data_IF_421905884883
#
_entry.id   IF_421905884883
#
_cell.length_a   1.000
_cell.length_b   1.000
_cell.length_c   1.000
_cell.angle_alpha   90.00
_cell.angle_beta   90.00
_cell.angle_gamma   90.00
#
_symmetry.space_group_name_H-M   'P 1'
#
loop_
_entity.id
_entity.type
_entity.pdbx_description
1 polymer ?
#
# COMPACT_ATOMS: atom_id res chain seq x y z
N UNK A 1 5.26 -22.37 42.52
CA UNK A 1 4.67 -23.45 41.81
C UNK A 1 4.36 -22.93 40.21
N UNK A 2 4.73 -22.17 39.89
CA UNK A 2 4.14 -21.41 38.42
C UNK A 2 3.60 -22.53 37.59
N UNK A 3 1.84 -22.22 37.65
CA UNK A 3 1.41 -23.02 36.32
C UNK A 3 1.74 -23.63 35.11
N UNK A 4 1.66 -24.27 34.17
CA UNK A 4 2.11 -24.56 32.70
C UNK A 4 1.28 -23.97 31.91
N UNK A 5 -0.04 -23.52 32.48
CA UNK A 5 -1.03 -22.61 31.73
C UNK A 5 -0.93 -21.38 31.27
N UNK A 6 -0.18 -20.73 32.11
CA UNK A 6 0.13 -19.21 31.79
C UNK A 6 0.97 -19.63 30.65
N UNK A 7 1.98 -20.42 30.27
CA UNK A 7 3.06 -20.75 29.23
C UNK A 7 1.87 -20.65 27.60
N UNK A 8 1.07 -21.45 28.00
CA UNK A 8 0.20 -21.66 26.64
C UNK A 8 -0.49 -20.90 26.29
N UNK A 9 -0.84 -19.78 27.07
CA UNK A 9 -2.18 -19.13 27.02
C UNK A 9 -1.18 -17.97 26.10
N UNK A 10 0.13 -17.61 27.09
CA UNK A 10 1.24 -16.53 26.36
C UNK A 10 1.64 -17.10 24.97
N UNK A 11 2.01 -18.55 24.85
CA UNK A 11 1.89 -19.11 23.40
C UNK A 11 1.16 -18.39 21.92
N UNK A 12 -0.06 -19.39 22.65
CA UNK A 12 -1.33 -18.90 21.50
C UNK A 12 -1.59 -17.40 21.42
N UNK A 13 -1.42 -16.72 22.32
CA UNK A 13 -1.36 -14.98 22.59
C UNK A 13 -0.41 -14.42 21.66
N UNK A 14 0.79 -14.88 21.43
CA UNK A 14 1.64 -14.57 20.81
C UNK A 14 1.71 -15.05 19.31
N UNK A 15 1.20 -16.24 19.26
CA UNK A 15 1.01 -16.46 18.02
C UNK A 15 -0.28 -16.03 17.03
N UNK A 16 -1.73 -15.77 17.78
CA UNK A 16 -2.56 -14.97 17.31
C UNK A 16 -1.91 -13.70 16.80
N UNK A 17 -0.79 -13.09 18.02
CA UNK A 17 -0.12 -11.38 17.47
C UNK A 17 1.05 -11.41 15.96
N UNK A 18 1.31 -12.91 16.04
CA UNK A 18 2.34 -13.15 14.97
C UNK A 18 1.08 -12.98 13.52
N UNK A 19 0.50 -13.97 14.10
CA UNK A 19 -1.13 -14.22 12.57
C UNK A 19 -1.25 -12.93 12.35
N UNK A 20 -1.79 -11.96 12.87
CA UNK A 20 -2.03 -10.71 13.29
C UNK A 20 -1.49 -9.28 12.31
N UNK A 21 -0.54 -9.80 12.88
CA UNK A 21 0.29 -8.59 12.43
C UNK A 21 1.09 -9.35 11.17
N UNK A 22 1.06 -10.52 10.44
CA UNK A 22 0.81 -11.21 9.56
C UNK A 22 0.13 -10.78 8.20
N UNK A 23 -1.39 -10.74 8.94
CA UNK A 23 -2.75 -10.76 8.13
C UNK A 23 -3.15 -8.94 7.99
N UNK A 24 -2.61 -8.36 8.80
CA UNK A 24 -2.48 -6.78 8.75
C UNK A 24 -1.78 -5.56 8.54
N UNK A 25 -0.40 -6.17 8.71
CA UNK A 25 0.86 -5.67 8.52
C UNK A 25 1.32 -5.03 9.78
N UNK A 26 1.99 -4.34 9.94
CA UNK A 26 3.04 -3.75 11.43
C UNK A 26 1.89 -2.98 12.17
N UNK A 27 0.61 -2.34 11.36
CA UNK A 27 -0.41 -1.53 12.14
C UNK A 27 -1.56 -2.44 12.64
N UNK A 28 -2.40 -2.04 13.65
CA UNK A 28 -3.55 -2.47 14.57
C UNK A 28 -4.09 -1.10 13.62
N UNK A 29 -5.06 -1.63 12.29
CA UNK A 29 -5.59 -0.60 11.66
C UNK A 29 -7.41 -0.61 12.13
N UNK A 30 -7.09 1.27 12.95
CA UNK A 30 -8.45 1.68 13.35
C UNK A 30 -9.73 1.64 12.45
N UNK A 31 -10.68 1.16 12.97
CA UNK A 31 -11.59 0.57 11.78
C UNK A 31 -12.22 1.16 10.29
N UNK A 32 -12.15 2.21 10.52
CA UNK A 32 -12.17 2.68 9.36
C UNK A 32 -11.55 2.21 8.00
N UNK A 33 -9.85 2.37 8.75
CA UNK A 33 -8.69 1.95 7.68
C UNK A 33 -8.96 0.55 7.46
N UNK A 34 -9.25 -0.24 8.41
CA UNK A 34 -9.43 -1.31 8.44
C UNK A 34 -10.80 -2.33 7.43
N UNK A 35 -11.50 -1.66 7.27
CA UNK A 35 -12.61 -2.05 6.40
C UNK A 35 -12.24 -1.50 4.68
N UNK A 36 -11.99 -0.33 4.73
CA UNK A 36 -10.91 -0.26 3.38
C UNK A 36 -9.68 -1.11 2.87
N UNK A 37 -8.84 -1.35 3.66
CA UNK A 37 -7.98 -2.21 3.49
C UNK A 37 -8.72 -3.82 3.49
N UNK A 38 -9.69 -3.79 3.89
CA UNK A 38 -10.42 -5.49 3.39
C UNK A 38 -11.61 -5.33 2.16
N UNK A 39 -11.89 -3.94 1.82
CA UNK A 39 -12.31 -3.58 0.42
C UNK A 39 -11.98 -3.92 -0.21
N UNK A 40 -10.84 -3.02 -0.69
CA UNK A 40 -9.66 -2.91 -1.56
C UNK A 40 -9.33 -4.30 -1.75
N UNK A 41 -8.88 -4.92 -0.79
CA UNK A 41 -8.14 -6.47 -1.16
C UNK A 41 -9.12 -7.89 -1.68
N UNK A 42 -10.13 -7.24 -1.39
CA UNK A 42 -11.20 -8.04 -1.83
C UNK A 42 -11.66 -7.99 -3.22
N UNK A 43 -11.56 -6.31 -3.47
CA UNK A 43 -11.34 -5.77 -4.97
C UNK A 43 -10.45 -6.21 -5.83
N UNK A 44 -9.55 -6.83 -5.24
CA UNK A 44 -7.95 -7.18 -5.80
C UNK A 44 -7.88 -8.38 -6.18
N UNK A 45 -8.54 -9.03 -5.70
CA UNK A 45 -8.55 -10.51 -5.38
C UNK A 45 -9.47 -10.78 -6.60
N UNK A 46 -10.80 -10.12 -6.54
CA UNK A 46 -11.69 -10.03 -7.72
C UNK A 46 -11.45 -10.04 -8.99
N UNK A 47 -10.64 -8.76 -8.76
CA UNK A 47 -10.04 -8.59 -10.22
C UNK A 47 -8.92 -9.66 -10.96
N UNK A 48 -8.32 -10.33 -10.09
CA UNK A 48 -7.34 -11.00 -10.19
C UNK A 48 -8.24 -12.73 -10.83
N UNK A 49 -9.06 -12.93 -10.40
CA UNK A 49 -9.79 -14.00 -10.31
C UNK A 49 -10.86 -13.55 -11.87
N UNK A 50 -10.88 -13.04 -12.32
CA UNK A 50 -11.92 -12.20 -13.56
C UNK A 50 -10.90 -12.29 -14.84
N UNK A 51 -9.41 -12.26 -14.71
CA UNK A 51 -8.64 -12.18 -15.53
C UNK A 51 -8.55 -13.54 -16.64
N UNK A 52 -8.44 -14.58 -16.04
CA UNK A 52 -7.96 -15.66 -16.43
C UNK A 52 -8.97 -15.96 -17.46
N UNK A 53 -10.99 -15.58 -16.94
CA UNK A 53 -12.01 -15.97 -17.13
C UNK A 53 -12.84 -15.39 -18.95
N UNK A 54 -12.63 -14.12 -17.78
CA UNK A 54 -13.56 -12.77 -18.31
C UNK A 54 -12.92 -11.80 -19.39
N UNK A 55 -11.93 -11.34 -19.23
CA UNK A 55 -11.38 -10.29 -19.97
C UNK A 55 -9.57 -10.61 -20.70
N UNK A 56 -9.48 -10.12 -21.75
CA UNK A 56 -8.75 -10.06 -22.45
C UNK A 56 -7.98 -8.78 -22.20
N UNK A 57 -7.57 -8.11 -21.74
CA UNK A 57 -6.88 -7.07 -21.38
C UNK A 57 -5.26 -7.67 -22.10
N UNK A 58 -4.30 -6.34 -22.30
CA UNK A 58 -3.36 -6.55 -22.84
C UNK A 58 -2.05 -6.31 -21.05
N UNK A 59 -0.93 -6.96 -21.24
CA UNK A 59 0.04 -7.26 -20.24
C UNK A 59 0.31 -6.09 -19.13
N UNK A 60 0.58 -4.92 -19.93
CA UNK A 60 0.33 -3.59 -19.61
C UNK A 60 -0.11 -3.22 -18.38
N UNK A 61 -1.57 -3.08 -19.34
CA UNK A 61 -3.16 -2.77 -18.41
C UNK A 61 -2.98 -3.46 -17.06
N UNK A 62 -2.91 -5.22 -17.24
CA UNK A 62 -3.17 -5.70 -16.17
C UNK A 62 -2.32 -5.40 -15.31
N UNK A 63 -0.68 -5.27 -15.31
CA UNK A 63 0.51 -5.07 -14.56
C UNK A 63 0.20 -3.66 -13.70
N UNK A 64 -0.14 -2.55 -14.43
CA UNK A 64 -0.87 -1.12 -13.87
C UNK A 64 -1.43 -1.02 -12.81
N UNK A 65 -2.66 -1.69 -12.89
CA UNK A 65 -3.68 -1.87 -11.95
C UNK A 65 -3.16 -2.56 -11.08
N UNK A 66 -3.26 -3.82 -11.22
CA UNK A 66 -2.57 -4.64 -10.01
C UNK A 66 -1.39 -3.91 -9.48
N UNK A 67 -0.84 -3.28 -9.88
CA UNK A 67 0.48 -2.36 -8.75
C UNK A 67 -0.47 -0.94 -7.97
N UNK A 68 -1.56 -0.27 -9.26
CA UNK A 68 -2.14 0.64 -8.60
C UNK A 68 -2.62 0.27 -6.80
N UNK A 69 -3.45 -1.51 -6.78
CA UNK A 69 -3.61 -1.79 -6.23
C UNK A 69 -2.49 -1.87 -4.61
N UNK A 70 -1.65 -2.74 -5.19
CA UNK A 70 -0.50 -2.61 -4.37
C UNK A 70 -0.10 -2.11 -3.23
N UNK A 71 0.32 -0.77 -4.31
CA UNK A 71 1.09 0.31 -4.06
C UNK A 71 0.15 0.68 -3.01
N UNK A 72 -1.05 0.93 -2.61
CA UNK A 72 -2.28 1.71 -1.85
C UNK A 72 -2.30 0.53 -1.07
N UNK A 73 -2.52 -0.36 -0.60
CA UNK A 73 -2.47 -1.68 0.36
C UNK A 73 -0.96 -1.10 0.98
N UNK A 74 0.07 -1.25 0.04
CA UNK A 74 1.10 -1.51 1.38
C UNK A 74 1.16 0.23 1.90
N UNK A 75 0.96 1.17 1.31
CA UNK A 75 0.68 2.68 2.48
C UNK A 75 -0.36 2.54 3.10
N UNK A 76 -1.69 2.05 2.73
CA UNK A 76 -2.38 1.67 4.20
C UNK A 76 -1.60 0.62 5.08
N UNK A 77 -1.48 -0.04 5.11
CA UNK A 77 -0.96 -1.29 5.82
C UNK A 77 0.45 -0.94 6.74
N UNK A 78 1.30 0.00 5.78
CA UNK A 78 2.69 0.28 6.69
C UNK A 78 2.85 1.48 6.71
N UNK A 79 2.66 2.16 7.86
CA UNK A 79 2.89 3.50 8.20
C UNK A 79 4.32 4.00 7.63
N UNK A 80 4.15 5.00 7.18
CA UNK A 80 5.60 6.00 6.75
C UNK A 80 6.19 6.27 7.10
N UNK A 81 5.93 6.64 8.80
CA UNK A 81 6.55 7.05 9.63
C UNK A 81 6.90 5.53 10.84
N UNK A 82 7.86 5.31 11.02
CA UNK A 82 8.45 4.01 11.60
C UNK A 82 8.88 4.81 13.45
N UNK A 83 7.25 4.30 13.90
CA UNK A 83 7.81 5.11 15.45
C UNK A 83 8.57 5.76 15.50
N UNK A 84 9.06 6.73 15.25
CA UNK A 84 10.04 7.99 15.55
C UNK A 84 9.69 8.67 16.64
N UNK A 85 10.27 8.20 17.88
CA UNK A 85 10.12 9.30 18.91
C UNK A 85 11.17 10.37 19.05
N UNK A 86 10.41 11.29 18.01
CA UNK A 86 11.24 12.44 17.86
C UNK A 86 11.03 13.43 18.74
N UNK A 87 11.99 13.08 19.57
CA UNK A 87 12.50 14.54 20.72
C UNK A 87 12.51 15.61 19.14
N UNK A 88 11.92 16.92 19.78
CA UNK A 88 12.54 18.12 18.60
C UNK A 88 11.53 18.40 18.40
N UNK A 89 12.04 19.50 17.17
CA UNK A 89 11.39 20.28 16.64
C UNK A 89 10.29 19.73 15.39
N UNK A 90 10.46 18.54 14.94
CA UNK A 90 8.94 18.04 14.32
C UNK A 90 8.17 17.26 15.25
N UNK A 91 7.98 17.20 16.55
CA UNK A 91 6.79 16.92 17.43
C UNK A 91 5.44 17.20 17.13
N UNK A 92 5.49 18.15 16.34
CA UNK A 92 4.31 18.90 15.63
C UNK A 92 3.57 17.76 14.48
N UNK A 93 4.47 17.20 13.44
CA UNK A 93 3.96 15.66 12.85
C UNK A 93 3.71 14.69 13.61
N UNK A 94 3.90 14.34 14.74
CA UNK A 94 3.41 13.32 15.81
C UNK A 94 2.20 13.92 16.64
N UNK A 95 1.18 14.11 15.98
CA UNK A 95 0.01 14.10 15.86
C UNK A 95 -0.79 12.33 15.55
N UNK A 96 -1.02 11.98 16.34
CA UNK A 96 -1.41 10.42 15.68
C UNK A 96 -2.54 10.61 14.36
N UNK A 97 -3.55 11.97 14.19
CA UNK A 97 -4.34 11.83 12.89
C UNK A 97 -3.36 13.17 11.85
N UNK A 98 -2.30 13.96 11.71
CA UNK A 98 -1.65 14.03 11.11
C UNK A 98 -0.91 12.76 10.19
N UNK A 99 -0.78 11.79 10.68
CA UNK A 99 0.10 10.66 9.89
C UNK A 99 -0.90 9.93 9.14
N UNK A 100 -2.02 9.99 9.86
CA UNK A 100 -2.63 9.10 8.92
C UNK A 100 -3.16 9.73 7.94
N UNK A 101 -3.51 11.20 7.54
CA UNK A 101 -3.77 11.83 6.39
C UNK A 101 -2.48 11.69 5.40
N UNK A 102 -1.06 11.85 5.97
CA UNK A 102 -0.32 11.88 4.83
C UNK A 102 -0.21 10.42 4.42
N UNK A 103 -0.47 9.47 5.57
CA UNK A 103 -0.20 7.80 4.25
C UNK A 103 -1.20 7.75 3.35
N UNK A 104 -2.99 8.18 3.40
CA UNK A 104 -3.93 8.43 2.77
C UNK A 104 -3.53 9.19 1.43
N UNK A 105 -2.99 10.17 1.22
CA UNK A 105 -2.59 10.74 0.24
C UNK A 105 -1.28 10.58 -0.58
N UNK A 106 -0.25 9.97 0.30
CA UNK A 106 -0.28 8.76 -0.48
C UNK A 106 0.10 7.93 -0.86
N UNK A 107 -1.08 6.93 -0.02
CA UNK A 107 -1.49 6.29 -1.06
C UNK A 107 -2.32 6.44 -1.95
N UNK A 108 -2.90 7.14 -2.43
CA UNK A 108 -3.65 7.72 -3.47
C UNK A 108 -2.79 8.09 -4.65
N UNK A 109 -2.09 9.06 -4.33
CA UNK A 109 -0.78 9.92 -5.32
C UNK A 109 0.08 8.42 -5.93
N UNK A 110 0.17 7.28 -4.96
CA UNK A 110 1.21 6.27 -5.85
C UNK A 110 0.25 5.62 -6.70
N UNK A 111 -1.65 5.09 -6.35
CA UNK A 111 -2.41 4.53 -6.88
C UNK A 111 -2.58 5.03 -8.13
N UNK A 112 -2.56 6.82 -7.90
CA UNK A 112 -3.06 7.05 -9.51
C UNK A 112 -1.69 7.34 -10.50
N UNK A 113 -0.47 7.49 -10.01
CA UNK A 113 0.84 7.47 -10.78
C UNK A 113 0.38 6.25 -11.55
N UNK A 114 0.40 4.70 -10.39
CA UNK A 114 0.64 3.93 -11.03
C UNK A 114 -0.48 3.95 -12.40
N UNK A 115 -1.88 3.80 -12.22
CA UNK A 115 -2.92 3.96 -13.48
C UNK A 115 -2.56 4.93 -14.32
N UNK A 116 -1.58 5.95 -14.15
CA UNK A 116 -1.50 6.95 -15.33
C UNK A 116 -0.84 6.48 -16.64
N UNK A 117 0.00 5.11 -15.97
CA UNK A 117 0.34 4.48 -16.73
C UNK A 117 -0.65 3.66 -18.00
N UNK A 118 -1.76 3.33 -17.50
CA UNK A 118 -2.93 2.36 -17.89
C UNK A 118 -3.90 3.02 -18.63
N UNK A 119 -3.63 4.22 -18.34
CA UNK A 119 -4.69 5.77 -19.10
C UNK A 119 -4.16 6.24 -20.35
N UNK A 120 -2.99 6.90 -20.30
CA UNK A 120 -2.62 7.46 -21.16
C UNK A 120 -1.48 6.37 -21.99
N UNK A 121 -1.27 4.85 -22.34
CA UNK A 121 -0.46 4.15 -22.26
C UNK A 121 -0.73 3.80 -24.00
N UNK A 122 -1.56 4.12 -24.65
CA UNK A 122 -1.45 4.40 -26.16
C UNK A 122 -0.47 5.42 -26.42
N UNK A 123 -1.08 6.58 -25.88
CA UNK A 123 -0.33 8.03 -26.17
C UNK A 123 1.06 8.25 -25.85
N UNK A 124 1.84 7.31 -24.56
CA UNK A 124 2.99 6.72 -24.21
C UNK A 124 4.01 6.11 -25.26
N UNK A 125 2.95 4.94 -25.73
CA UNK A 125 3.83 4.48 -26.58
C UNK A 125 3.94 4.84 -28.12
N UNK A 126 3.00 5.50 -27.77
CA UNK A 126 3.26 6.56 -29.71
C UNK A 126 3.92 7.44 -29.69
N UNK A 127 4.34 8.09 -28.80
CA UNK A 127 5.15 9.18 -28.11
C UNK A 127 6.79 8.81 -28.02
N UNK A 128 7.06 7.56 -28.23
CA UNK A 128 8.40 7.30 -27.79
C UNK A 128 9.76 7.97 -28.49
N UNK A 129 10.14 8.39 -27.39
CA UNK A 129 11.67 9.40 -27.37
C UNK A 129 11.00 11.14 -27.67
N UNK A 130 10.09 11.45 -27.24
CA UNK A 130 9.52 12.68 -26.96
C UNK A 130 8.45 12.34 -25.79
N UNK A 131 8.59 11.76 -24.82
CA UNK A 131 7.53 12.24 -23.69
C UNK A 131 7.59 13.52 -23.04
N UNK A 132 6.64 13.80 -22.69
CA UNK A 132 5.14 15.10 -22.37
C UNK A 132 5.80 15.28 -21.23
N UNK A 133 6.21 16.41 -19.91
CA UNK A 133 6.81 16.58 -18.89
C UNK A 133 5.67 16.19 -18.40
N UNK A 134 4.34 15.80 -18.16
CA UNK A 134 3.40 14.89 -17.06
C UNK A 134 4.05 13.41 -17.19
N UNK A 135 4.36 12.92 -18.35
CA UNK A 135 4.90 11.63 -18.73
C UNK A 135 5.90 11.43 -17.59
N UNK A 136 7.10 12.32 -17.45
CA UNK A 136 8.34 12.32 -16.68
C UNK A 136 7.64 12.54 -15.04
N UNK A 137 7.24 13.27 -14.79
CA UNK A 137 6.44 13.68 -13.35
C UNK A 137 5.88 12.52 -12.85
N UNK A 138 4.50 11.59 -13.54
CA UNK A 138 3.78 10.72 -12.90
C UNK A 138 4.91 9.61 -12.67
N UNK A 139 5.93 9.22 -13.73
CA UNK A 139 6.83 8.26 -14.02
C UNK A 139 7.45 8.66 -12.64
N UNK A 140 8.65 9.33 -12.52
CA UNK A 140 9.52 9.34 -11.68
C UNK A 140 8.50 9.76 -10.12
N UNK A 141 7.82 10.24 -10.22
CA UNK A 141 6.62 10.31 -8.74
C UNK A 141 6.29 8.88 -8.42
N UNK A 142 6.01 7.99 -9.79
CA UNK A 142 5.65 6.76 -9.02
C UNK A 142 7.09 5.71 -9.13
N UNK A 143 8.49 5.68 -9.25
CA UNK A 143 9.19 5.52 -9.09
C UNK A 143 9.71 5.53 -7.50
N UNK A 144 9.77 6.59 -6.98
CA UNK A 144 10.48 7.31 -5.57
C UNK A 144 8.63 6.62 -4.70
N UNK A 145 7.94 6.35 -5.09
CA UNK A 145 6.93 6.34 -4.11
C UNK A 145 7.01 4.79 -3.90
N UNK A 146 7.41 4.08 -4.98
CA UNK A 146 7.59 2.60 -4.99
C UNK A 146 9.07 2.01 -4.75
N UNK A 147 9.78 2.90 -4.38
CA UNK A 147 11.16 2.98 -3.80
C UNK A 147 10.65 3.26 -2.40
N UNK A 148 10.12 3.78 -1.94
CA UNK A 148 9.65 4.10 -0.74
C UNK A 148 8.85 3.27 -0.19
N UNK A 149 8.35 2.59 -0.86
CA UNK A 149 6.99 1.48 -0.87
C UNK A 149 7.68 0.33 -0.24
N UNK A 150 8.75 -0.10 -1.16
CA UNK A 150 9.58 -1.45 -0.87
C UNK A 150 10.71 -1.18 0.54
N UNK A 151 11.46 -0.02 0.28
CA UNK A 151 11.78 0.36 2.01
C UNK A 151 11.05 0.36 3.18
N UNK A 152 9.55 0.19 2.98
CA UNK A 152 8.95 0.18 4.54
C UNK A 152 8.32 -1.09 4.50
N UNK A 153 7.94 -2.15 3.80
CA UNK A 153 7.61 -3.25 3.20
C UNK A 153 8.22 -4.46 4.01
#
# INVERSE_FOLDING_TARGET
MDEPETRRDEGVEEARRIAEEAEFGARAPSGFTKKVIYGVAALWSLFQLSLPKLILLPSVYIRAIHLAFAIFLVYLSYPAFKRIRTRGILAFLSSRQKVYLIDWILAILAAVSALYLAIDYEGLSARQGSPLMRDIIFGAMLVILLLEAARRS
#
